data_IF_032845799480
#
_entry.id   IF_032845799480
#
_cell.length_a   1.000
_cell.length_b   1.000
_cell.length_c   1.000
_cell.angle_alpha   90.00
_cell.angle_beta   90.00
_cell.angle_gamma   90.00
#
_symmetry.space_group_name_H-M   'P 1'
#
loop_
_entity.id
_entity.type
_entity.pdbx_description
1 polymer ?
#
# COMPACT_ATOMS: atom_id res chain seq x y z
N UNK A 1 9.30 -11.37 1.07
CA UNK A 1 9.77 -11.19 0.27
C UNK A 1 10.11 -10.07 0.07
N UNK A 2 11.47 -9.36 0.37
CA UNK A 2 11.86 -8.24 0.09
C UNK A 2 11.84 -6.78 -1.07
N UNK A 3 11.18 -5.86 -0.57
CA UNK A 3 11.29 -4.81 -1.48
C UNK A 3 12.60 -4.09 -1.99
N UNK A 4 13.34 -4.22 -3.10
CA UNK A 4 14.34 -3.43 -3.29
C UNK A 4 14.18 -2.54 -4.34
N UNK A 5 14.47 -1.14 -3.80
CA UNK A 5 14.93 0.02 -4.99
C UNK A 5 15.48 -0.63 -6.15
N UNK A 6 15.03 -0.23 -7.42
CA UNK A 6 15.48 -0.32 -8.71
C UNK A 6 16.15 0.88 -9.07
N UNK A 7 17.22 1.35 -9.21
CA UNK A 7 17.95 2.54 -10.28
C UNK A 7 18.61 1.70 -11.91
N UNK A 8 18.98 2.83 -12.67
CA UNK A 8 19.64 2.95 -13.98
C UNK A 8 19.10 1.35 -14.62
N UNK A 9 17.80 1.33 -14.64
CA UNK A 9 16.96 0.65 -15.60
C UNK A 9 16.40 -0.85 -14.63
N UNK A 10 17.70 -1.95 -14.30
CA UNK A 10 17.40 -3.02 -13.56
C UNK A 10 18.52 -3.30 -12.53
N UNK A 11 19.05 -2.71 -12.03
CA UNK A 11 20.31 -2.49 -10.68
C UNK A 11 19.68 -2.09 -9.53
N UNK A 12 19.32 -3.06 -9.05
CA UNK A 12 18.87 -3.06 -7.37
C UNK A 12 19.91 -2.27 -6.59
N UNK A 13 19.17 -1.55 -5.97
CA UNK A 13 20.36 -0.84 -4.65
C UNK A 13 19.96 -1.79 -3.18
N UNK A 14 20.90 -1.60 -2.28
CA UNK A 14 20.81 -1.85 -0.76
C UNK A 14 22.12 -1.93 0.21
N UNK A 15 21.77 -2.05 1.38
CA UNK A 15 22.66 -1.49 2.15
C UNK A 15 22.88 -0.36 2.39
N UNK A 16 23.29 0.35 3.65
CA UNK A 16 23.42 1.51 4.26
C UNK A 16 23.92 1.49 5.57
N UNK A 17 24.87 2.48 5.78
CA UNK A 17 25.73 2.83 6.27
C UNK A 17 25.10 2.67 8.10
N UNK A 18 25.62 2.05 9.02
CA UNK A 18 25.17 1.95 10.38
C UNK A 18 26.35 2.76 10.54
N UNK A 19 26.21 3.73 11.05
CA UNK A 19 26.36 4.73 12.37
C UNK A 19 26.00 4.57 13.42
N UNK A 20 24.55 3.81 13.42
CA UNK A 20 24.06 3.37 14.87
C UNK A 20 23.19 2.14 14.98
N UNK A 21 23.14 1.07 15.43
CA UNK A 21 22.42 0.04 14.71
C UNK A 21 21.09 0.28 16.24
N UNK A 22 20.43 2.04 16.11
CA UNK A 22 18.99 1.39 17.40
C UNK A 22 17.95 1.71 16.00
N UNK A 23 17.42 0.60 15.27
CA UNK A 23 16.66 0.53 14.59
C UNK A 23 16.09 -1.42 14.14
N UNK A 24 15.31 -1.47 13.41
CA UNK A 24 14.71 -2.92 12.57
C UNK A 24 15.58 -3.16 11.74
N UNK A 25 16.40 -3.94 11.59
CA UNK A 25 17.40 -4.67 10.64
C UNK A 25 16.64 -5.08 9.43
N UNK A 26 16.61 -5.00 8.41
CA UNK A 26 16.28 -5.81 6.84
C UNK A 26 17.08 -6.58 6.44
N UNK A 27 16.92 -7.20 5.55
CA UNK A 27 17.61 -8.20 4.61
C UNK A 27 16.87 -9.24 4.71
N UNK A 28 17.86 -10.32 4.20
CA UNK A 28 17.39 -11.65 4.26
C UNK A 28 17.98 -12.46 5.78
N UNK A 29 18.65 -11.87 6.17
CA UNK A 29 19.69 -12.59 7.47
C UNK A 29 19.33 -11.59 8.44
N UNK A 30 18.75 -10.01 8.49
CA UNK A 30 18.62 -8.87 9.31
C UNK A 30 19.96 -8.53 9.47
N UNK A 31 20.36 -8.10 8.42
CA UNK A 31 22.10 -7.89 8.00
C UNK A 31 21.92 -6.24 7.33
N UNK A 32 21.07 -5.89 6.95
CA UNK A 32 20.85 -4.82 6.55
C UNK A 32 20.15 -3.66 7.07
N UNK A 33 20.31 -2.45 6.77
CA UNK A 33 19.35 -1.25 6.85
C UNK A 33 18.66 -1.55 6.79
N UNK A 34 17.19 -0.27 6.75
CA UNK A 34 16.23 -0.43 6.43
C UNK A 34 16.43 1.45 5.15
N UNK A 35 15.77 1.02 4.09
CA UNK A 35 16.12 2.14 3.21
C UNK A 35 14.58 3.25 3.16
N UNK A 36 14.87 4.15 2.76
CA UNK A 36 13.65 4.94 2.24
C UNK A 36 12.42 4.78 2.07
N UNK A 37 11.30 5.15 2.52
CA UNK A 37 9.89 4.45 2.20
C UNK A 37 9.71 4.75 0.70
N UNK A 38 8.70 4.06 0.60
CA UNK A 38 8.07 3.29 -1.55
C UNK A 38 7.21 4.59 -1.10
N UNK A 39 7.57 5.44 -2.58
CA UNK A 39 6.87 6.20 -2.98
C UNK A 39 6.04 5.79 -3.68
N UNK A 40 4.72 6.57 -4.16
CA UNK A 40 4.00 6.25 -5.50
C UNK A 40 4.93 6.16 -6.45
N UNK A 41 4.68 5.42 -7.56
CA UNK A 41 5.01 5.14 -9.13
C UNK A 41 7.22 4.37 -9.30
N UNK A 42 7.48 4.52 -7.66
CA UNK A 42 8.65 4.09 -7.74
C UNK A 42 8.78 2.25 -8.52
N UNK A 43 10.54 2.52 -9.27
CA UNK A 43 10.12 1.41 -9.76
C UNK A 43 11.03 0.50 -8.44
N UNK A 44 10.45 -0.75 -8.35
CA UNK A 44 10.46 -1.90 -7.44
C UNK A 44 11.18 -3.17 -7.91
N UNK A 45 12.27 -3.94 -7.69
CA UNK A 45 11.91 -5.27 -7.60
C UNK A 45 11.70 -6.06 -6.48
N UNK A 46 11.00 -7.54 -6.15
CA UNK A 46 10.75 -8.28 -5.15
C UNK A 46 11.36 -9.33 -5.02
N UNK A 47 12.31 -9.40 -4.15
CA UNK A 47 13.70 -10.76 -3.65
C UNK A 47 12.29 -11.80 -3.08
N UNK A 48 12.71 -12.45 -3.37
CA UNK A 48 11.95 -13.77 -2.40
C UNK A 48 13.04 -14.78 -1.69
N UNK A 49 12.43 -14.58 -0.27
CA UNK A 49 12.99 -15.46 0.63
C UNK A 49 13.16 -16.53 0.10
N UNK A 50 13.99 -17.25 -0.13
CA UNK A 50 13.52 -19.28 0.11
C UNK A 50 13.59 -19.86 1.24
N UNK A 51 14.17 -19.66 2.47
CA UNK A 51 13.61 -20.05 3.55
C UNK A 51 13.86 -19.03 4.98
N UNK A 52 12.80 -19.06 5.35
CA UNK A 52 12.36 -17.92 6.32
C UNK A 52 13.22 -18.40 7.74
N UNK A 53 13.29 -19.82 8.04
CA UNK A 53 14.59 -19.88 8.91
C UNK A 53 15.83 -19.11 9.37
N UNK A 54 16.29 -18.76 8.33
CA UNK A 54 17.65 -17.84 8.18
C UNK A 54 17.77 -16.23 9.11
N UNK A 55 16.47 -16.26 9.47
CA UNK A 55 15.62 -14.60 10.31
C UNK A 55 16.71 -15.01 11.50
N UNK A 56 17.05 -16.06 11.80
CA UNK A 56 17.83 -16.36 13.54
C UNK A 56 19.10 -16.84 13.47
N UNK A 57 19.88 -16.57 12.63
CA UNK A 57 21.28 -16.21 12.89
C UNK A 57 22.19 -15.57 13.56
N UNK A 58 22.61 -15.01 14.90
CA UNK A 58 22.99 -14.84 15.42
C UNK A 58 24.72 -14.29 15.07
N UNK A 59 24.06 -13.36 14.29
CA UNK A 59 25.67 -11.99 14.06
C UNK A 59 26.27 -11.47 14.69
N UNK A 60 27.04 -11.65 15.70
CA UNK A 60 27.64 -11.00 16.41
C UNK A 60 28.21 -10.00 15.49
N UNK A 61 28.11 -8.40 15.77
CA UNK A 61 28.14 -7.67 14.67
C UNK A 61 29.73 -7.56 14.89
N UNK A 62 30.18 -7.76 13.96
CA UNK A 62 31.58 -7.15 14.31
C UNK A 62 31.79 -5.57 13.51
N UNK A 63 32.08 -4.79 14.99
CA UNK A 63 32.32 -3.25 15.27
C UNK A 63 33.44 -2.94 14.16
N UNK A 64 33.79 -3.75 12.54
CA UNK A 64 34.86 -3.37 12.14
C UNK A 64 34.35 -2.32 10.80
N UNK A 65 34.24 -1.29 10.93
CA UNK A 65 34.12 -0.16 9.90
C UNK A 65 34.08 -0.10 8.28
N UNK A 66 34.16 -1.65 7.95
CA UNK A 66 34.60 -2.09 6.80
C UNK A 66 33.00 -2.66 5.65
N UNK A 67 32.46 -2.21 4.81
CA UNK A 67 31.71 -2.64 3.62
C UNK A 67 32.06 -3.93 3.81
N UNK A 68 30.80 -4.60 3.97
CA UNK A 68 30.10 -6.17 3.94
C UNK A 68 29.35 -6.21 2.80
N UNK A 69 29.29 -6.99 2.06
CA UNK A 69 27.54 -7.53 1.37
C UNK A 69 26.96 -8.11 2.41
N UNK A 70 26.06 -7.97 2.45
CA UNK A 70 24.86 -8.96 2.85
C UNK A 70 24.66 -10.37 2.47
N UNK A 71 24.88 -11.35 3.41
CA UNK A 71 24.30 -12.44 3.36
C UNK A 71 23.07 -12.37 2.40
N UNK A 72 23.05 -13.90 1.85
CA UNK A 72 21.68 -14.17 0.84
C UNK A 72 21.68 -15.28 0.55
N UNK A 73 20.86 -16.32 -0.14
CA UNK A 73 20.52 -17.19 -0.41
C UNK A 73 21.37 -17.12 -1.97
N UNK A 74 22.14 -18.16 -2.21
CA UNK A 74 22.35 -17.77 -3.47
C UNK A 74 22.15 -19.20 -4.52
N UNK A 75 21.09 -19.21 -5.69
CA UNK A 75 21.28 -18.42 -6.42
C UNK A 75 19.52 -17.17 -5.45
N UNK A 76 20.28 -15.63 -5.81
CA UNK A 76 18.60 -14.99 -5.36
C UNK A 76 17.78 -15.17 -6.33
N UNK A 77 16.61 -14.89 -5.72
CA UNK A 77 15.44 -15.50 -6.59
C UNK A 77 14.97 -13.99 -6.32
N UNK A 78 13.98 -13.16 -7.14
CA UNK A 78 13.22 -11.94 -7.96
C UNK A 78 12.13 -12.75 -8.40
N UNK A 79 10.60 -11.80 -8.31
CA UNK A 79 9.32 -12.36 -8.99
C UNK A 79 9.90 -11.57 -9.68
N UNK A 80 9.31 -12.12 -11.11
CA UNK A 80 9.58 -11.59 -12.45
C UNK A 80 8.58 -11.93 -13.45
N UNK A 81 8.32 -10.80 -14.61
CA UNK A 81 7.46 -11.10 -15.72
C UNK A 81 7.94 -11.88 -17.00
N UNK A 82 7.91 -12.86 -16.98
CA UNK A 82 7.95 -13.61 -18.01
C UNK A 82 7.24 -13.80 -19.31
N UNK A 83 7.17 -13.39 -20.20
CA UNK A 83 6.41 -13.00 -20.95
C UNK A 83 5.00 -12.48 -20.67
N UNK A 84 3.78 -13.63 -20.49
CA UNK A 84 2.61 -13.03 -19.97
C UNK A 84 2.14 -13.68 -18.71
N UNK A 85 3.27 -14.41 -18.40
CA UNK A 85 2.81 -15.14 -16.59
C UNK A 85 4.14 -14.74 -15.63
N UNK A 86 3.85 -14.18 -14.51
CA UNK A 86 4.37 -14.08 -13.31
C UNK A 86 5.22 -15.23 -12.63
N UNK A 87 6.51 -15.06 -12.72
CA UNK A 87 7.33 -16.03 -12.08
C UNK A 87 8.63 -15.75 -11.37
N UNK A 88 9.41 -16.75 -11.57
CA UNK A 88 10.41 -16.56 -10.64
C UNK A 88 12.21 -16.40 -11.40
N UNK A 89 12.40 -14.96 -11.31
CA UNK A 89 14.16 -15.05 -11.90
C UNK A 89 15.22 -15.26 -11.14
N UNK A 90 15.74 -16.04 -10.71
CA UNK A 90 17.24 -16.62 -10.55
C UNK A 90 18.38 -15.24 -11.08
N UNK A 91 18.67 -14.88 -10.48
CA UNK A 91 20.07 -13.93 -10.45
C UNK A 91 21.36 -14.56 -10.49
N UNK A 92 21.92 -14.43 -12.46
CA UNK A 92 23.35 -15.04 -12.18
C UNK A 92 24.23 -13.90 -12.17
N UNK A 93 23.95 -12.62 -11.60
CA UNK A 93 25.07 -11.51 -11.30
C UNK A 93 24.79 -11.81 -9.60
N UNK A 94 26.40 -12.03 -9.31
CA UNK A 94 26.34 -11.28 -7.82
C UNK A 94 26.25 -10.12 -7.49
N UNK A 95 25.98 -9.71 -6.33
CA UNK A 95 26.15 -8.21 -5.47
C UNK A 95 27.13 -7.52 -5.61
N UNK A 96 27.63 -6.70 -6.04
CA UNK A 96 28.72 -5.54 -5.89
C UNK A 96 28.66 -4.80 -5.58
N UNK A 97 30.02 -4.36 -4.88
CA UNK A 97 29.99 -3.47 -3.76
C UNK A 97 30.38 -2.11 -4.80
N UNK A 98 29.24 -0.54 -4.13
CA UNK A 98 29.38 0.15 -5.08
C UNK A 98 31.11 0.89 -5.10
N UNK A 99 31.25 1.34 -5.99
CA UNK A 99 32.73 2.05 -5.89
C UNK A 99 33.18 3.02 -5.09
N UNK A 100 32.48 3.51 -4.80
CA UNK A 100 32.75 4.22 -3.06
C UNK A 100 32.75 3.51 -1.68
N UNK A 101 32.44 2.30 -1.49
CA UNK A 101 32.27 1.15 -0.71
C UNK A 101 33.95 0.02 -1.10
N UNK A 102 34.28 0.00 -1.98
CA UNK A 102 35.25 -0.55 -2.63
C UNK A 102 36.82 0.20 -1.50
N UNK A 103 37.73 -0.58 -1.33
CA UNK A 103 38.60 0.00 -0.33
C UNK A 103 40.07 -0.05 -1.83
N UNK A 104 40.46 1.12 -1.80
CA UNK A 104 41.55 1.19 -3.10
C UNK A 104 42.60 0.62 -1.90
N UNK A 105 42.91 -0.80 -3.06
CA UNK A 105 44.23 -1.31 -2.30
C UNK A 105 45.21 -0.78 -3.44
N UNK A 106 45.60 0.62 -3.21
CA UNK A 106 46.99 0.92 -4.20
C UNK A 106 47.80 1.65 -3.01
N UNK A 107 48.71 1.50 -2.75
CA UNK A 107 49.62 2.04 -1.95
C UNK A 107 50.71 2.77 -3.32
N UNK A 108 50.85 3.87 -3.13
CA UNK A 108 51.72 4.62 -3.87
C UNK A 108 51.54 6.57 -3.90
N UNK A 109 52.69 6.66 -3.61
CA UNK A 109 52.69 8.53 -2.81
C UNK A 109 52.82 9.39 -4.41
N UNK A 110 51.51 9.89 -4.17
CA UNK A 110 51.60 11.24 -5.13
C UNK A 110 50.77 12.38 -4.52
N UNK A 111 51.89 13.69 -4.87
CA UNK A 111 51.31 14.96 -4.07
C UNK A 111 50.12 15.56 -5.14
N UNK A 112 49.25 16.01 -4.14
CA UNK A 112 48.26 17.15 -4.31
C UNK A 112 48.74 18.42 -5.84
N UNK A 113 47.86 18.25 -7.03
CA UNK A 113 47.65 19.75 -7.63
C UNK A 113 46.56 19.86 -7.68
N UNK A 114 46.49 21.29 -6.97
CA UNK A 114 45.07 22.37 -6.86
C UNK A 114 45.57 23.02 -7.89
N UNK A 115 43.81 22.80 -8.64
CA UNK A 115 43.28 23.66 -9.81
C UNK A 115 41.86 23.85 -9.37
N UNK A 116 41.53 25.09 -8.95
CA UNK A 116 40.86 26.22 -8.98
C UNK A 116 39.80 25.98 -9.90
N UNK A 117 38.91 25.78 -9.82
CA UNK A 117 37.68 25.87 -11.04
C UNK A 117 36.43 26.98 -10.37
N UNK A 118 36.31 27.81 -11.51
CA UNK A 118 35.65 29.23 -11.33
C UNK A 118 33.79 29.12 -10.85
N UNK A 119 33.05 29.68 -9.80
CA UNK A 119 31.58 30.16 -9.82
C UNK A 119 31.42 30.83 -11.21
N UNK A 120 30.27 30.44 -11.55
CA UNK A 120 29.09 31.13 -12.38
C UNK A 120 28.02 30.24 -11.37
N UNK A 121 26.90 31.66 -11.33
CA UNK A 121 25.95 30.46 -11.02
C UNK A 121 24.84 30.63 -11.47
N UNK A 122 23.65 29.88 -10.79
CA UNK A 122 22.20 29.91 -11.10
C UNK A 122 21.65 29.41 -9.63
N UNK A 123 20.72 30.18 -8.99
CA UNK A 123 19.49 30.09 -8.05
C UNK A 123 17.92 29.56 -9.10
N UNK A 124 18.21 28.38 -8.40
CA UNK A 124 16.53 27.38 -8.38
C UNK A 124 16.34 27.69 -7.38
N UNK A 125 14.88 27.83 -7.27
CA UNK A 125 14.56 27.54 -5.58
C UNK A 125 13.35 26.14 -5.79
N UNK A 126 13.58 25.56 -4.92
CA UNK A 126 12.90 24.79 -4.90
C UNK A 126 12.72 23.69 -3.29
N UNK A 127 10.83 23.93 -3.05
CA UNK A 127 10.72 23.57 -1.89
C UNK A 127 11.36 22.95 -1.03
N UNK A 128 10.89 23.42 0.41
CA UNK A 128 11.28 22.65 1.79
C UNK A 128 10.40 21.89 1.90
N UNK A 129 10.70 20.80 2.23
CA UNK A 129 10.12 19.65 3.72
C UNK A 129 11.21 18.47 3.69
N UNK A 130 11.73 17.82 5.05
CA UNK A 130 12.12 16.87 5.56
C UNK A 130 14.18 16.87 5.93
N UNK A 131 14.24 17.36 6.63
CA UNK A 131 15.59 17.12 7.80
C UNK A 131 16.51 16.55 7.49
N UNK A 132 16.61 15.87 7.01
CA UNK A 132 17.35 14.44 7.02
C UNK A 132 18.86 14.68 6.53
N UNK A 133 19.89 14.48 7.63
CA UNK A 133 21.43 15.00 7.59
C UNK A 133 22.09 13.79 6.31
N UNK A 134 22.15 14.05 5.08
CA UNK A 134 22.96 13.09 4.30
C UNK A 134 23.57 13.92 3.51
N UNK A 135 25.00 14.09 3.76
CA UNK A 135 26.15 14.55 3.04
C UNK A 135 25.36 14.75 1.21
N UNK A 136 25.86 15.36 0.55
CA UNK A 136 25.12 15.38 -1.07
C UNK A 136 26.42 14.47 -1.64
N UNK A 137 25.71 13.18 -1.52
CA UNK A 137 26.49 12.14 -1.89
C UNK A 137 26.55 12.51 -3.86
N UNK A 138 27.49 12.59 -4.53
CA UNK A 138 27.38 12.47 -6.04
C UNK A 138 27.37 12.23 -7.14
N UNK A 139 27.01 11.05 -6.59
CA UNK A 139 26.95 9.81 -6.96
C UNK A 139 24.68 9.06 -7.38
N UNK A 140 24.19 10.05 -7.14
CA UNK A 140 22.99 10.02 -6.56
C UNK A 140 22.28 8.35 -6.00
N UNK A 141 23.46 7.80 -5.23
CA UNK A 141 22.92 6.10 -5.00
C UNK A 141 22.18 6.38 -3.47
N UNK A 142 21.95 7.19 -2.96
CA UNK A 142 21.18 7.18 -1.39
C UNK A 142 21.85 6.51 -0.09
N UNK A 143 22.99 6.80 -0.51
CA UNK A 143 23.89 5.72 0.60
C UNK A 143 23.86 3.95 0.41
N UNK A 144 23.45 3.76 -0.41
CA UNK A 144 23.70 2.55 -1.04
C UNK A 144 24.94 1.96 -1.18
N UNK A 145 25.08 0.52 -0.54
CA UNK A 145 26.84 0.27 -0.28
C UNK A 145 26.86 -0.82 -1.13
N UNK A 146 25.82 -1.58 -2.08
CA UNK A 146 26.15 -2.37 -3.11
C UNK A 146 24.53 -2.68 -4.06
N UNK A 147 25.04 -3.56 -5.37
CA UNK A 147 23.96 -3.09 -6.44
C UNK A 147 24.14 -4.45 -6.59
N UNK A 148 23.19 -5.00 -8.05
CA UNK A 148 22.87 -6.30 -7.95
C UNK A 148 22.02 -6.29 -9.67
N UNK A 149 22.29 -6.79 -10.30
CA UNK A 149 21.12 -6.22 -11.92
C UNK A 149 20.58 -7.83 -11.93
N UNK A 150 19.07 -7.64 -11.80
CA UNK A 150 17.77 -8.17 -11.86
C UNK A 150 16.77 -8.36 -13.12
N UNK A 151 18.04 -8.06 -14.17
CA UNK A 151 17.16 -8.05 -15.18
C UNK A 151 15.95 -6.71 -15.39
N UNK A 152 15.72 -6.52 -16.60
CA UNK A 152 14.63 -5.77 -16.48
C UNK A 152 12.82 -6.57 -16.30
N UNK A 153 13.20 -8.07 -16.55
CA UNK A 153 12.07 -8.64 -16.11
C UNK A 153 11.25 -8.71 -14.48
N UNK A 154 12.61 -8.43 -13.94
CA UNK A 154 12.18 -8.59 -12.43
C UNK A 154 11.60 -7.28 -12.07
N UNK A 155 11.34 -6.03 -12.64
CA UNK A 155 11.24 -4.73 -12.25
C UNK A 155 10.18 -3.82 -12.24
N UNK A 156 9.40 -3.84 -11.27
CA UNK A 156 8.14 -3.21 -10.95
C UNK A 156 8.04 -1.92 -10.43
N UNK A 157 6.57 -1.06 -11.35
CA UNK A 157 5.97 0.32 -10.96
C UNK A 157 5.05 0.16 -9.95
N UNK A 158 5.28 -0.23 -8.53
CA UNK A 158 4.47 0.17 -7.35
C UNK A 158 3.57 1.52 -7.28
N UNK A 159 2.17 1.32 -7.52
CA UNK A 159 1.05 1.73 -7.42
C UNK A 159 -0.17 1.84 -6.11
N UNK A 160 -0.24 3.17 -5.64
CA UNK A 160 -0.78 2.65 -4.69
C UNK A 160 -2.96 2.38 -5.69
N UNK A 161 -3.79 1.89 -5.51
CA UNK A 161 -4.80 1.73 -5.94
C UNK A 161 -6.17 1.78 -4.86
N UNK A 162 -7.40 2.29 -5.38
CA UNK A 162 -8.69 2.01 -4.62
C UNK A 162 -9.47 1.52 -5.58
N UNK A 163 -10.70 0.80 -4.77
CA UNK A 163 -12.01 -0.41 -5.42
C UNK A 163 -12.89 0.57 -4.44
N UNK A 164 -13.49 1.13 -5.82
CA UNK A 164 -15.63 1.05 -5.59
C UNK A 164 -15.88 0.10 -6.08
N UNK A 165 -17.11 -0.99 -4.58
CA UNK A 165 -17.90 -1.48 -5.11
C UNK A 165 -18.96 -1.40 -5.24
N UNK A 166 -20.36 -1.61 -5.61
CA UNK A 166 -21.57 -1.37 -5.93
C UNK A 166 -22.49 -2.91 -6.14
N UNK A 167 -23.50 -3.04 -5.43
CA UNK A 167 -23.98 -3.93 -5.52
C UNK A 167 -25.56 -3.46 -5.77
N UNK A 168 -26.43 -4.08 -6.79
CA UNK A 168 -27.48 -3.84 -6.98
C UNK A 168 -28.33 -4.74 -8.04
N UNK A 169 -29.65 -4.60 -7.16
CA UNK A 169 -30.15 -5.97 -8.13
C UNK A 169 -31.59 -4.70 -8.59
N UNK A 170 -32.16 -5.65 -9.76
CA UNK A 170 -33.19 -4.88 -10.88
C UNK A 170 -34.47 -5.54 -11.00
N UNK A 171 -35.57 -4.92 -11.05
CA UNK A 171 -36.48 -5.83 -11.19
C UNK A 171 -37.40 -6.37 -12.22
N UNK A 172 -36.45 -5.55 -13.27
CA UNK A 172 -36.81 -5.99 -14.90
C UNK A 172 -35.43 -5.97 -15.73
N UNK A 173 -35.14 -7.00 -16.39
CA UNK A 173 -33.55 -6.60 -17.00
C UNK A 173 -33.60 -5.56 -18.05
N UNK A 174 -34.99 -4.63 -18.13
CA UNK A 174 -34.65 -3.46 -19.04
C UNK A 174 -34.28 -2.21 -17.87
N UNK A 175 -34.53 -2.13 -16.27
CA UNK A 175 -34.12 -1.54 -15.68
C UNK A 175 -32.79 -1.28 -15.63
N UNK A 176 -32.29 -0.50 -15.51
CA UNK A 176 -30.71 -0.27 -15.58
C UNK A 176 -30.29 0.80 -13.81
N UNK A 177 -29.73 0.88 -12.96
CA UNK A 177 -28.64 1.48 -12.60
C UNK A 177 -28.40 2.50 -13.02
N UNK A 178 -28.91 4.01 -12.11
CA UNK A 178 -28.25 5.49 -12.52
C UNK A 178 -27.32 5.83 -12.17
N UNK A 179 -26.01 6.45 -12.28
CA UNK A 179 -25.15 6.73 -11.72
C UNK A 179 -25.63 8.19 -11.46
N UNK A 180 -24.93 8.01 -9.97
CA UNK A 180 -24.53 8.39 -9.40
C UNK A 180 -24.99 7.03 -8.50
N UNK A 181 -24.43 5.93 -7.56
CA UNK A 181 -24.68 4.65 -6.98
C UNK A 181 -24.85 5.34 -5.33
N UNK A 182 -25.87 5.50 -4.88
CA UNK A 182 -26.24 4.87 -3.34
C UNK A 182 -25.13 3.95 -2.26
N UNK A 183 -24.32 4.79 -1.65
CA UNK A 183 -23.81 3.71 -0.86
C UNK A 183 -23.87 4.63 0.92
N UNK A 184 -24.17 3.66 1.68
CA UNK A 184 -24.07 4.04 3.06
C UNK A 184 -22.96 4.03 4.07
N UNK A 185 -22.62 4.89 4.83
CA UNK A 185 -21.27 4.56 5.43
C UNK A 185 -21.80 4.24 7.01
N UNK A 186 -22.95 4.67 8.05
CA UNK A 186 -23.05 4.69 9.17
C UNK A 186 -24.80 5.10 9.53
N UNK A 187 -25.03 4.41 10.38
CA UNK A 187 -26.06 3.92 11.09
C UNK A 187 -26.04 4.87 12.86
N UNK A 188 -27.06 6.09 12.71
CA UNK A 188 -27.16 6.28 14.04
C UNK A 188 -28.56 6.46 14.63
N UNK A 189 -28.74 5.62 15.73
CA UNK A 189 -30.03 5.86 16.21
C UNK A 189 -30.60 7.01 17.09
N UNK A 190 -31.56 7.70 16.33
CA UNK A 190 -31.89 8.78 17.01
C UNK A 190 -33.35 8.54 17.85
N UNK A 191 -33.36 8.58 19.56
CA UNK A 191 -34.34 8.07 20.34
C UNK A 191 -34.73 6.74 19.92
N UNK A 192 -36.87 6.33 20.22
CA UNK A 192 -36.78 4.97 20.00
C UNK A 192 -37.26 4.34 18.85
N UNK A 193 -37.57 5.07 17.84
CA UNK A 193 -38.24 4.49 16.76
C UNK A 193 -37.18 5.37 15.42
N UNK A 194 -36.34 6.15 15.26
CA UNK A 194 -35.68 6.83 13.95
C UNK A 194 -34.05 6.40 14.17
N UNK A 195 -34.02 6.19 12.82
CA UNK A 195 -32.46 5.73 12.60
C UNK A 195 -32.03 6.98 11.21
N UNK A 196 -30.86 7.38 11.33
CA UNK A 196 -30.18 8.22 10.85
C UNK A 196 -29.21 7.58 9.61
N UNK A 197 -29.07 7.49 8.84
CA UNK A 197 -28.54 6.79 7.60
C UNK A 197 -27.54 8.05 7.11
N UNK A 198 -25.89 8.02 7.14
CA UNK A 198 -25.41 8.90 6.35
C UNK A 198 -24.53 7.96 5.37
N UNK A 199 -24.43 8.34 4.46
CA UNK A 199 -23.78 7.67 3.13
C UNK A 199 -23.11 8.83 2.08
N UNK A 200 -23.63 8.57 0.72
CA UNK A 200 -23.15 9.00 -0.17
C UNK A 200 -24.22 8.96 -1.28
N UNK A 201 -24.31 9.98 -2.26
CA UNK A 201 -25.19 9.85 -3.63
C UNK A 201 -26.64 10.10 -3.44
N UNK A 202 -27.20 9.78 -2.00
CA UNK A 202 -28.49 9.50 -1.32
C UNK A 202 -29.22 10.63 -2.22
N UNK A 203 -30.88 10.16 -2.55
CA UNK A 203 -31.43 10.88 -3.44
C UNK A 203 -33.29 10.97 -2.87
N UNK A 204 -34.08 12.04 -3.07
CA UNK A 204 -35.09 11.93 -2.28
C UNK A 204 -35.90 10.30 -2.57
N UNK A 205 -35.93 9.39 -3.44
CA UNK A 205 -36.59 8.85 -4.17
C UNK A 205 -35.93 7.99 -3.62
N UNK A 206 -34.96 7.85 -2.84
CA UNK A 206 -34.78 6.55 -2.14
C UNK A 206 -35.75 6.16 -0.87
N UNK A 207 -36.12 5.18 -0.85
CA UNK A 207 -36.72 4.41 0.22
C UNK A 207 -36.10 3.19 0.59
N UNK A 208 -36.11 3.48 2.32
CA UNK A 208 -35.15 2.58 3.24
C UNK A 208 -35.79 1.29 2.91
N UNK A 209 -35.48 -0.23 3.29
CA UNK A 209 -35.93 -1.46 3.41
C UNK A 209 -35.09 -1.60 4.81
N UNK A 210 -35.81 -2.69 5.55
CA UNK A 210 -35.26 -3.30 6.73
C UNK A 210 -35.43 -4.93 6.58
N UNK A 211 -34.44 -5.63 5.26
CA UNK A 211 -34.66 -6.83 4.72
C UNK A 211 -35.92 -6.67 3.65
N UNK A 212 -37.41 -7.75 3.99
CA UNK A 212 -38.21 -7.64 3.32
C UNK A 212 -39.38 -6.83 3.79
N UNK A 213 -39.07 -5.74 4.78
CA UNK A 213 -40.43 -4.91 5.50
C UNK A 213 -39.82 -3.20 5.58
N UNK A 214 -40.84 -2.32 4.52
CA UNK A 214 -40.21 -1.34 4.04
C UNK A 214 -40.14 -0.38 5.06
N UNK A 215 -39.44 0.88 5.55
CA UNK A 215 -39.49 1.69 6.68
C UNK A 215 -41.00 2.48 5.94
N UNK A 216 -41.93 2.56 7.17
CA UNK A 216 -43.07 3.18 7.17
C UNK A 216 -42.30 5.11 6.38
N UNK A 217 -41.91 5.53 7.13
CA UNK A 217 -41.25 6.94 6.53
C UNK A 217 -40.01 6.93 6.25
N UNK A 218 -39.31 7.33 5.05
CA UNK A 218 -38.14 7.70 4.48
C UNK A 218 -38.03 9.14 4.49
N UNK A 219 -37.46 10.51 5.28
CA UNK A 219 -37.47 11.25 4.97
C UNK A 219 -35.43 11.88 4.50
N UNK A 220 -35.75 12.36 3.10
CA UNK A 220 -34.47 12.60 2.85
C UNK A 220 -34.13 14.34 3.20
N UNK A 221 -32.67 14.02 3.67
CA UNK A 221 -32.38 15.34 4.52
C UNK A 221 -31.33 16.08 3.32
N UNK A 222 -29.93 15.20 2.89
CA UNK A 222 -29.05 15.61 2.12
C UNK A 222 -28.77 14.63 1.22
N UNK A 223 -28.11 14.73 0.09
CA UNK A 223 -27.67 13.82 -0.38
C UNK A 223 -26.35 13.16 0.01
N UNK A 224 -25.85 13.10 1.39
CA UNK A 224 -25.37 12.55 2.67
C UNK A 224 -25.95 11.96 3.76
N UNK A 225 -27.15 12.30 3.70
CA UNK A 225 -27.93 11.90 4.64
C UNK A 225 -29.37 11.34 4.79
N UNK A 226 -30.07 10.51 5.15
CA UNK A 226 -31.67 10.19 5.06
C UNK A 226 -32.19 9.97 6.44
N UNK A 227 -33.31 9.95 6.60
CA UNK A 227 -33.59 9.78 8.16
C UNK A 227 -34.89 8.95 7.52
N UNK A 228 -34.69 7.48 8.53
CA UNK A 228 -36.16 6.11 8.67
C UNK A 228 -37.03 6.41 9.65
N UNK A 229 -37.30 5.92 9.81
CA UNK A 229 -38.50 5.07 10.95
C UNK A 229 -38.78 3.59 10.74
N UNK A 230 -38.08 3.16 12.26
CA UNK A 230 -38.11 1.67 12.25
C UNK A 230 -39.44 1.00 12.38
N UNK A 231 -39.77 0.18 11.12
CA UNK A 231 -40.99 -0.61 11.81
C UNK A 231 -41.32 -0.88 12.49
N UNK A 232 -42.69 -1.01 13.76
CA UNK A 232 -42.91 -1.77 14.81
C UNK A 232 -42.97 -3.51 14.24
N UNK A 233 -43.40 -3.72 13.44
CA UNK A 233 -42.85 -5.48 12.89
C UNK A 233 -41.98 -5.89 12.45
N UNK A 234 -41.12 -5.17 12.23
CA UNK A 234 -39.12 -5.25 11.56
C UNK A 234 -39.12 -6.98 12.60
N UNK A 235 -39.18 -7.40 13.86
CA UNK A 235 -39.16 -8.64 14.28
C UNK A 235 -39.69 -9.77 13.92
N UNK A 236 -40.73 -9.25 13.40
CA UNK A 236 -41.92 -10.61 12.96
C UNK A 236 -40.85 -11.23 10.96
N UNK A 237 -39.66 -10.37 10.81
CA UNK A 237 -39.65 -10.30 9.17
C UNK A 237 -38.40 -12.02 9.07
N UNK A 238 -38.89 -12.03 7.95
CA UNK A 238 -38.42 -13.73 7.35
C UNK A 238 -37.01 -13.50 7.45
N UNK A 239 -36.64 -12.21 7.30
CA UNK A 239 -34.89 -11.78 6.75
C UNK A 239 -34.46 -12.00 7.82
N UNK A 240 -34.38 -12.05 9.24
CA UNK A 240 -33.73 -11.96 10.25
C UNK A 240 -32.44 -12.38 10.05
N UNK A 241 -31.36 -12.66 10.76
CA UNK A 241 -30.28 -13.18 11.07
C UNK A 241 -29.97 -13.62 11.86
N UNK A 242 -29.80 -14.59 12.39
CA UNK A 242 -29.58 -14.55 14.00
C UNK A 242 -28.03 -15.81 14.05
N UNK A 243 -27.29 -15.14 14.79
CA UNK A 243 -26.04 -15.20 15.37
C UNK A 243 -25.74 -14.81 16.23
N UNK A 244 -24.79 -16.07 17.19
CA UNK A 244 -24.67 -16.12 18.25
C UNK A 244 -25.54 -15.26 19.40
N UNK A 245 -26.69 -15.39 19.31
CA UNK A 245 -28.12 -14.70 19.87
C UNK A 245 -27.78 -13.08 19.70
N UNK A 246 -27.39 -12.76 18.27
CA UNK A 246 -27.85 -11.36 18.14
C UNK A 246 -28.61 -11.67 16.86
N UNK A 247 -29.75 -10.87 16.73
CA UNK A 247 -30.77 -10.45 15.85
C UNK A 247 -30.37 -9.55 15.23
N UNK A 248 -30.55 -9.26 13.27
CA UNK A 248 -30.23 -8.34 13.20
C UNK A 248 -30.82 -8.75 11.67
N UNK A 249 -30.83 -7.63 10.88
CA UNK A 249 -31.47 -7.70 9.70
C UNK A 249 -31.27 -6.33 8.77
N UNK A 250 -31.08 -7.02 7.46
CA UNK A 250 -30.35 -6.38 6.60
C UNK A 250 -30.81 -4.52 5.97
N UNK A 251 -30.51 -3.42 6.02
CA UNK A 251 -30.74 -2.71 5.65
C UNK A 251 -30.44 -2.29 4.08
N UNK A 252 -31.72 -2.26 3.38
CA UNK A 252 -31.53 -2.04 2.02
C UNK A 252 -32.03 -0.51 1.40
N UNK A 253 -31.59 -0.18 0.45
CA UNK A 253 -31.67 1.36 -0.24
C UNK A 253 -32.36 0.81 -1.86
N UNK A 254 -33.66 1.19 -1.78
CA UNK A 254 -34.65 1.07 -2.74
C UNK A 254 -34.92 2.22 -4.04
N UNK A 255 -34.10 2.57 -4.72
CA UNK A 255 -34.39 3.48 -5.70
C UNK A 255 -35.02 3.53 -7.05
N UNK A 256 -35.99 4.94 -7.46
CA UNK A 256 -36.61 4.87 -8.70
C UNK A 256 -37.65 3.65 -8.96
N UNK A 257 -37.67 2.95 -9.73
CA UNK A 257 -37.99 1.80 -10.37
C UNK A 257 -37.98 0.57 -9.73
N UNK A 258 -37.80 0.37 -8.06
CA UNK A 258 -37.82 -0.66 -7.21
C UNK A 258 -36.04 -1.04 -7.34
N UNK A 259 -35.19 -0.09 -8.08
CA UNK A 259 -34.17 -0.80 -7.96
C UNK A 259 -33.26 -0.99 -6.47
N UNK A 260 -32.75 -2.47 -5.59
CA UNK A 260 -32.13 -2.61 -4.98
C UNK A 260 -31.15 -2.65 -4.43
N UNK A 261 -30.22 -1.34 -3.39
CA UNK A 261 -29.08 -1.38 -3.49
C UNK A 261 -28.67 -2.10 -2.10
N UNK A 262 -27.70 -3.03 -2.13
CA UNK A 262 -27.10 -3.61 -0.85
C UNK A 262 -26.15 -2.82 -0.02
N UNK A 263 -26.50 -2.55 1.23
CA UNK A 263 -25.71 -1.62 2.35
C UNK A 263 -24.78 -1.94 2.89
N UNK A 264 -24.93 -3.45 3.08
CA UNK A 264 -24.04 -4.69 3.83
C UNK A 264 -24.17 -3.63 5.61
N UNK A 265 -25.04 -3.03 5.76
CA UNK A 265 -25.07 -2.43 6.88
C UNK A 265 -26.12 -3.13 7.68
N UNK A 266 -26.59 -3.47 9.03
CA UNK A 266 -27.88 -4.34 9.69
C UNK A 266 -28.25 -3.15 10.50
N UNK A 267 -29.50 -3.59 10.85
CA UNK A 267 -30.19 -2.54 12.01
C UNK A 267 -30.13 -4.12 12.96
N UNK A 268 -29.48 -3.70 14.39
CA UNK A 268 -29.77 -4.77 15.61
C UNK A 268 -31.21 -4.63 16.11
N UNK A 269 -32.10 -5.83 16.29
CA UNK A 269 -33.19 -6.01 16.67
C UNK A 269 -33.06 -5.70 18.40
#
# INVERSE_FOLDING_TARGET
MIIRKVDKQSLVLGGNRVDNPIGSLGGECSDETLGDPVSQLHKVAFQIVQDPSFHQGNLKQNTAGHWKIPQSSHPVTYLACLNDVVGMHKTTSTRHLVPQCQENTFGEIAQDPIVRRLSTGEIKRRGSLGKGSSALDPTGLEGACWTEDVSDAAVWTIVGTDCASYTFWTPDERTMPTAPFPVLHELTKKGKDRLTLTGENLSPDIEVWFGDVKSTETEFVSQDSVHCKIPFDVANSTTIEQENDHRRIPLLLVRGKGIVYKTNLYYIL
#
